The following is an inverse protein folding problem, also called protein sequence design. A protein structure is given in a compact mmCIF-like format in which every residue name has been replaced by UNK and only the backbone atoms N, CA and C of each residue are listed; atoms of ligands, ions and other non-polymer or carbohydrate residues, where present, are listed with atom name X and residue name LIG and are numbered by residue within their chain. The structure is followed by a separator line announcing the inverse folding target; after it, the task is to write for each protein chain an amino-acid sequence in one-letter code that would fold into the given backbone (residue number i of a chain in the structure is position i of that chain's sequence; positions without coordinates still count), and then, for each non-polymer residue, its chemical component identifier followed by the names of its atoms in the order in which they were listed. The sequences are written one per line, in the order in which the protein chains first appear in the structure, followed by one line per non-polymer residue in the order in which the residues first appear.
data_IF_994376308432
#
_entry.id   IF_994376308432
#
_cell.length_a   1.000
_cell.length_b   1.000
_cell.length_c   1.000
_cell.angle_alpha   90.00
_cell.angle_beta   90.00
_cell.angle_gamma   90.00
#
_symmetry.space_group_name_H-M   'P 1'
#
loop_
_entity.id
_entity.type
_entity.pdbx_description
1 polymer ?
#
# COMPACT_ATOMS: atom_id res chain seq x y z
N UNK A 1 87.82 37.57 2.28
CA UNK A 1 89.23 37.26 2.37
C UNK A 1 89.47 36.72 3.84
N UNK A 2 89.94 36.00 4.11
CA UNK A 2 90.19 34.44 3.65
C UNK A 2 90.12 33.64 4.43
N UNK A 3 90.69 31.99 3.93
CA UNK A 3 91.55 30.99 4.70
C UNK A 3 90.61 29.72 5.49
N UNK A 4 91.84 28.48 5.87
CA UNK A 4 91.18 27.39 6.25
C UNK A 4 92.08 26.18 6.41
N UNK A 5 92.04 25.12 6.88
CA UNK A 5 91.88 23.50 6.92
C UNK A 5 92.99 22.82 6.73
N UNK A 6 93.21 21.63 7.03
CA UNK A 6 93.32 20.23 6.12
C UNK A 6 92.95 18.59 6.86
N UNK A 7 93.19 17.34 6.41
CA UNK A 7 92.99 16.03 6.70
C UNK A 7 93.83 15.46 5.84
N UNK A 8 94.17 13.76 6.59
CA UNK A 8 93.46 13.16 7.31
C UNK A 8 93.35 11.90 6.38
N UNK A 9 93.43 10.46 7.22
CA UNK A 9 93.71 8.93 6.02
C UNK A 9 93.38 7.58 6.94
N UNK A 10 92.44 6.91 6.13
CA UNK A 10 92.91 5.27 6.31
C UNK A 10 91.94 4.53 5.06
N UNK A 11 91.92 3.58 4.49
CA UNK A 11 91.13 2.54 3.25
C UNK A 11 90.67 1.24 3.68
N UNK A 12 89.93 0.78 2.13
CA UNK A 12 89.06 -0.62 1.83
C UNK A 12 88.98 -0.76 0.71
N UNK A 13 88.83 -2.39 0.44
CA UNK A 13 88.27 -2.83 -0.64
C UNK A 13 87.47 -3.74 -1.47
N UNK A 14 87.17 -3.63 -2.50
CA UNK A 14 86.17 -4.32 -3.12
C UNK A 14 86.46 -4.12 -4.74
N UNK A 15 86.81 -5.02 -5.52
CA UNK A 15 86.72 -4.79 -7.48
C UNK A 15 85.83 -3.96 -8.28
N UNK A 16 86.40 -3.09 -9.04
CA UNK A 16 85.88 -2.30 -9.48
C UNK A 16 84.61 -2.84 -10.35
N UNK A 17 84.99 -3.64 -11.25
CA UNK A 17 84.24 -4.29 -12.43
C UNK A 17 82.68 -4.93 -11.83
N UNK A 18 82.32 -5.67 -10.78
CA UNK A 18 81.49 -5.82 -10.21
C UNK A 18 80.54 -4.62 -9.72
N UNK A 19 81.50 -4.11 -8.97
CA UNK A 19 80.44 -2.63 -8.91
C UNK A 19 79.96 -1.89 -9.37
N UNK A 20 81.17 -1.66 -10.71
CA UNK A 20 80.22 -0.73 -11.69
C UNK A 20 79.08 -1.53 -12.64
N UNK A 21 79.08 -2.70 -12.37
CA UNK A 21 77.87 -3.78 -13.51
C UNK A 21 76.52 -3.77 -12.19
N UNK A 22 76.84 -3.99 -11.20
CA UNK A 22 75.22 -3.43 -9.49
C UNK A 22 75.03 -2.57 -10.29
N UNK A 23 75.66 -1.10 -10.03
CA UNK A 23 75.42 0.15 -10.15
C UNK A 23 74.67 0.42 -11.55
N UNK A 24 75.27 -0.65 -12.78
CA UNK A 24 73.98 -0.71 -14.00
C UNK A 24 72.66 -0.80 -13.66
N UNK A 25 73.00 -2.32 -13.19
CA UNK A 25 71.98 -3.36 -13.30
C UNK A 25 70.72 -2.05 -12.12
N UNK A 26 70.95 -2.05 -11.10
CA UNK A 26 70.21 -0.67 -9.94
C UNK A 26 69.79 0.15 -10.99
N UNK A 27 70.50 0.93 -11.47
CA UNK A 27 70.40 2.39 -12.34
C UNK A 27 69.32 1.78 -13.40
N UNK A 28 69.53 0.99 -14.07
CA UNK A 28 68.20 0.14 -15.18
C UNK A 28 67.41 -0.35 -14.19
N UNK A 29 67.13 -0.95 -12.74
CA UNK A 29 65.62 -1.02 -12.18
C UNK A 29 65.01 -0.18 -11.99
N UNK A 30 65.70 0.98 -11.21
CA UNK A 30 65.60 2.36 -10.68
C UNK A 30 64.89 3.44 -11.96
N UNK A 31 65.42 3.21 -13.06
CA UNK A 31 64.49 3.48 -14.64
C UNK A 31 63.15 2.93 -14.65
N UNK A 32 63.37 1.72 -14.65
CA UNK A 32 62.36 0.88 -14.82
C UNK A 32 61.19 1.49 -13.73
N UNK A 33 61.41 1.01 -12.82
CA UNK A 33 60.51 2.04 -11.55
C UNK A 33 59.99 3.33 -11.57
N UNK A 34 60.91 3.90 -12.11
CA UNK A 34 60.45 5.42 -12.59
C UNK A 34 59.45 5.84 -13.79
N UNK A 35 59.71 4.93 -14.71
CA UNK A 35 58.99 4.29 -15.71
C UNK A 35 57.73 4.19 -15.60
N UNK A 36 57.23 3.06 -14.56
CA UNK A 36 56.24 2.42 -13.84
C UNK A 36 55.32 3.50 -13.29
N UNK A 37 55.98 4.21 -12.14
CA UNK A 37 55.84 5.40 -11.58
C UNK A 37 54.69 6.43 -12.28
N UNK A 38 55.67 7.21 -13.31
CA UNK A 38 54.65 7.81 -14.25
C UNK A 38 53.79 7.43 -15.18
N UNK A 39 54.08 5.99 -15.55
CA UNK A 39 52.91 5.24 -16.17
C UNK A 39 51.74 5.71 -15.35
N UNK A 40 51.62 4.88 -14.28
CA UNK A 40 50.74 4.71 -12.77
C UNK A 40 50.34 6.03 -12.56
N UNK A 41 50.79 7.23 -12.33
CA UNK A 41 50.74 8.74 -12.37
C UNK A 41 50.07 9.32 -13.61
N UNK A 42 50.15 8.53 -14.76
CA UNK A 42 49.26 8.83 -15.72
C UNK A 42 47.71 8.34 -15.60
N UNK A 43 47.61 7.59 -15.63
CA UNK A 43 46.35 6.51 -15.09
C UNK A 43 45.65 6.80 -14.45
N UNK A 44 46.10 7.08 -13.60
CA UNK A 44 45.36 7.80 -11.74
C UNK A 44 44.57 9.07 -12.46
N UNK A 45 45.36 10.03 -13.18
CA UNK A 45 44.92 11.58 -13.53
C UNK A 45 43.51 11.12 -14.57
N UNK A 46 44.01 9.89 -15.05
CA UNK A 46 42.75 9.83 -16.40
C UNK A 46 41.79 9.47 -15.38
N UNK A 47 41.56 8.15 -14.42
CA UNK A 47 40.69 7.74 -13.76
C UNK A 47 39.75 8.62 -12.99
N UNK A 48 40.55 9.47 -12.39
CA UNK A 48 40.12 10.89 -11.59
C UNK A 48 39.22 11.58 -12.95
N UNK A 49 40.00 11.97 -13.97
CA UNK A 49 39.05 12.44 -14.99
C UNK A 49 37.92 11.89 -15.14
N UNK A 50 37.79 10.78 -15.44
CA UNK A 50 36.59 9.72 -15.75
C UNK A 50 35.91 9.52 -14.86
N UNK A 51 35.80 9.68 -13.67
CA UNK A 51 35.14 9.57 -12.37
C UNK A 51 34.20 11.01 -12.13
N UNK A 52 35.05 11.66 -12.32
CA UNK A 52 34.76 13.26 -11.93
C UNK A 52 33.12 13.26 -13.24
N UNK A 53 33.95 13.30 -14.20
CA UNK A 53 32.58 13.23 -15.94
C UNK A 53 31.40 12.36 -15.77
N UNK A 54 31.93 11.35 -14.55
CA UNK A 54 30.67 10.42 -14.35
C UNK A 54 29.70 10.74 -13.28
N UNK A 55 30.36 11.38 -12.11
CA UNK A 55 29.61 12.07 -11.01
C UNK A 55 29.20 12.93 -11.87
N UNK A 56 29.28 14.38 -12.31
CA UNK A 56 28.87 15.36 -13.53
C UNK A 56 27.25 14.79 -14.21
N UNK A 57 27.90 13.78 -14.42
CA UNK A 57 26.48 13.24 -15.54
C UNK A 57 25.91 12.97 -15.01
N UNK A 58 26.23 12.34 -13.65
CA UNK A 58 24.63 11.43 -12.56
C UNK A 58 24.46 12.58 -12.32
N UNK A 59 25.11 14.01 -11.65
CA UNK A 59 24.60 15.26 -10.95
C UNK A 59 23.71 15.80 -12.23
N UNK A 60 23.86 16.00 -13.23
CA UNK A 60 22.84 16.74 -14.03
C UNK A 60 21.48 16.08 -14.65
N UNK A 61 21.99 14.74 -14.63
CA UNK A 61 20.65 13.53 -15.07
C UNK A 61 19.54 13.98 -14.05
N UNK A 62 20.10 13.92 -12.26
CA UNK A 62 19.02 13.63 -11.61
C UNK A 62 18.52 15.02 -11.70
N UNK A 63 19.25 16.30 -11.57
CA UNK A 63 18.85 17.90 -11.29
C UNK A 63 17.80 17.84 -12.67
N UNK A 64 17.72 17.43 -13.77
CA UNK A 64 16.82 17.75 -15.13
C UNK A 64 15.62 16.81 -14.13
N UNK A 65 15.80 15.62 -13.66
CA UNK A 65 14.47 14.37 -13.03
C UNK A 65 13.88 15.28 -11.97
N UNK A 66 14.42 15.93 -11.06
CA UNK A 66 13.83 16.74 -10.02
C UNK A 66 13.28 18.15 -10.38
N UNK A 67 14.24 18.96 -11.34
CA UNK A 67 12.95 19.81 -12.56
C UNK A 67 11.99 19.31 -12.98
N UNK A 68 11.95 18.34 -13.81
CA UNK A 68 10.95 17.77 -14.59
C UNK A 68 9.65 17.78 -13.19
N UNK A 69 9.67 17.06 -11.85
CA UNK A 69 9.31 16.43 -11.34
C UNK A 69 8.31 17.81 -10.22
N UNK A 70 9.19 18.80 -10.12
CA UNK A 70 9.13 20.22 -9.44
C UNK A 70 8.07 20.84 -10.76
N UNK A 71 7.79 20.67 -11.99
CA UNK A 71 7.19 21.02 -13.04
C UNK A 71 6.24 20.69 -13.36
N UNK A 72 6.12 19.01 -13.06
CA UNK A 72 4.24 18.17 -12.68
C UNK A 72 3.98 18.02 -11.07
N UNK A 73 4.43 18.99 -10.18
CA UNK A 73 3.63 19.38 -9.13
C UNK A 73 3.48 20.54 -9.72
N UNK A 74 4.01 21.86 -9.66
CA UNK A 74 3.23 23.02 -10.25
C UNK A 74 2.09 23.00 -10.71
N UNK A 75 2.11 22.02 -11.93
CA UNK A 75 0.87 21.57 -12.91
C UNK A 75 0.08 21.15 -11.93
N UNK A 76 0.29 19.69 -11.44
CA UNK A 76 -0.83 19.34 -10.52
C UNK A 76 -1.56 20.44 -9.13
N UNK A 77 -0.49 21.37 -8.85
CA UNK A 77 -0.67 22.54 -7.85
C UNK A 77 -2.12 23.15 -8.19
N UNK A 78 -1.72 23.82 -9.42
CA UNK A 78 -2.70 24.50 -10.34
C UNK A 78 -3.76 24.49 -10.81
N UNK A 79 -3.46 22.90 -11.02
CA UNK A 79 -5.20 22.33 -11.52
C UNK A 79 -5.86 21.98 -10.33
N UNK A 80 -5.56 21.92 -9.02
CA UNK A 80 -6.06 21.90 -8.01
C UNK A 80 -6.37 22.85 -7.40
N UNK A 81 -5.81 24.01 -7.33
CA UNK A 81 -6.07 25.25 -7.37
C UNK A 81 -7.62 25.79 -8.21
N UNK A 82 -7.54 25.42 -9.63
CA UNK A 82 -8.26 25.62 -10.81
C UNK A 82 -10.00 24.89 -9.92
N UNK A 83 -9.55 23.74 -9.87
CA UNK A 83 -11.11 23.06 -9.48
C UNK A 83 -11.16 23.02 -7.89
N UNK A 84 -10.75 23.91 -7.16
CA UNK A 84 -11.56 24.32 -5.90
C UNK A 84 -12.02 25.61 -5.90
N UNK A 85 -11.26 26.23 -7.06
CA UNK A 85 -12.08 28.22 -7.29
C UNK A 85 -13.05 27.47 -7.94
N UNK A 86 -13.12 26.39 -9.07
CA UNK A 86 -14.62 26.02 -9.46
C UNK A 86 -15.49 25.18 -8.35
N UNK A 87 -14.99 24.77 -7.75
CA UNK A 87 -15.86 24.25 -6.17
C UNK A 87 -16.43 25.33 -5.81
N UNK A 88 -15.50 26.63 -5.01
CA UNK A 88 -16.05 27.12 -4.52
C UNK A 88 -17.32 28.00 -5.04
N UNK A 89 -17.77 28.08 -6.12
CA UNK A 89 -18.99 28.65 -7.09
C UNK A 89 -20.07 27.79 -6.66
N UNK A 90 -20.01 26.11 -6.03
CA UNK A 90 -20.86 25.80 -5.39
C UNK A 90 -22.09 26.86 -4.56
N UNK A 91 -23.62 26.26 -4.93
CA UNK A 91 -24.69 26.81 -3.47
C UNK A 91 -24.13 26.39 -2.34
N UNK A 92 -24.76 26.76 -1.07
CA UNK A 92 -24.55 26.05 0.29
C UNK A 92 -25.09 24.70 0.22
N UNK A 93 -24.32 23.87 0.78
CA UNK A 93 -23.83 21.97 0.79
C UNK A 93 -25.67 21.59 0.63
N UNK A 94 -26.03 21.23 -0.54
CA UNK A 94 -26.99 20.16 -0.47
C UNK A 94 -26.35 18.37 -0.22
N UNK A 95 -26.78 18.40 1.47
CA UNK A 95 -26.34 16.95 1.93
C UNK A 95 -26.51 15.84 1.04
N UNK A 96 -25.50 15.50 0.77
CA UNK A 96 -25.40 14.81 -0.47
C UNK A 96 -25.25 13.32 0.65
N UNK A 97 -26.09 12.35 0.66
CA UNK A 97 -26.35 11.01 1.69
C UNK A 97 -25.02 10.32 1.45
N UNK A 98 -24.59 10.12 0.29
CA UNK A 98 -23.21 8.87 -0.75
C UNK A 98 -22.79 9.79 -1.60
N UNK A 99 -21.79 9.49 -2.02
CA UNK A 99 -20.92 9.12 -3.18
C UNK A 99 -21.55 8.99 -4.38
N UNK A 100 -22.99 8.13 -4.18
CA UNK A 100 -24.12 8.11 -5.58
C UNK A 100 -24.00 9.77 -5.60
N UNK A 101 -25.11 10.03 -4.63
CA UNK A 101 -25.71 11.26 -4.67
C UNK A 101 -24.57 12.40 -5.04
N UNK A 102 -23.75 12.45 -5.05
CA UNK A 102 -22.82 13.35 -5.08
C UNK A 102 -23.11 13.04 -7.05
N UNK A 103 -22.37 11.86 -7.24
CA UNK A 103 -22.23 11.66 -8.70
C UNK A 103 -23.54 12.32 -9.53
N UNK A 104 -24.83 11.86 -9.01
CA UNK A 104 -26.14 11.90 -10.09
C UNK A 104 -26.39 13.43 -9.93
N UNK A 105 -26.40 14.38 -8.60
CA UNK A 105 -26.30 15.52 -8.63
C UNK A 105 -25.12 16.64 -9.84
N UNK A 106 -24.09 16.29 -9.53
CA UNK A 106 -22.70 17.03 -9.91
C UNK A 106 -22.64 16.44 -11.66
N UNK A 107 -22.72 15.36 -12.24
CA UNK A 107 -22.92 14.49 -13.47
C UNK A 107 -23.34 15.51 -14.80
N UNK A 108 -24.37 16.61 -14.38
CA UNK A 108 -25.44 17.41 -14.96
C UNK A 108 -24.61 18.43 -15.22
N UNK A 109 -23.47 19.01 -14.22
CA UNK A 109 -22.69 20.29 -13.75
C UNK A 109 -21.76 20.36 -14.43
N UNK A 110 -20.85 19.29 -14.17
CA UNK A 110 -19.52 19.22 -14.34
C UNK A 110 -18.66 18.03 -14.97
N UNK A 111 -18.14 18.19 -16.03
CA UNK A 111 -18.14 17.33 -17.42
C UNK A 111 -16.90 16.06 -16.64
N UNK A 112 -16.02 16.16 -15.69
CA UNK A 112 -15.70 14.64 -14.70
C UNK A 112 -15.84 15.34 -13.67
N UNK A 113 -15.97 14.06 -12.94
CA UNK A 113 -15.89 14.57 -10.85
C UNK A 113 -14.62 13.83 -10.93
N UNK A 114 -14.05 14.07 -10.43
CA UNK A 114 -12.25 13.58 -9.88
C UNK A 114 -12.77 12.30 -8.66
N UNK A 115 -12.14 11.55 -8.36
CA UNK A 115 -12.33 10.35 -7.39
C UNK A 115 -11.10 10.98 -6.72
N UNK A 116 -12.04 10.97 -5.42
CA UNK A 116 -11.27 11.36 -3.90
C UNK A 116 -11.88 11.66 -2.85
N UNK A 117 -11.64 12.95 -1.67
CA UNK A 117 -12.15 12.83 -0.66
C UNK A 117 -13.25 13.54 -0.75
N UNK A 118 -14.30 13.39 0.20
CA UNK A 118 -16.04 13.96 -0.41
C UNK A 118 -16.68 14.00 1.09
N UNK A 119 -17.07 14.85 1.65
CA UNK A 119 -17.87 15.16 2.48
C UNK A 119 -19.66 14.46 2.30
N UNK A 120 -19.60 13.37 3.22
CA UNK A 120 -21.24 13.04 3.08
C UNK A 120 -21.78 13.49 4.14
N UNK A 121 -23.63 13.47 4.51
CA UNK A 121 -24.45 13.32 5.68
C UNK A 121 -25.22 12.14 5.24
N UNK A 122 -25.25 11.04 5.40
CA UNK A 122 -26.11 10.08 5.29
C UNK A 122 -27.70 10.19 6.39
N UNK A 123 -28.90 9.48 5.52
CA UNK A 123 -29.90 9.84 6.39
C UNK A 123 -29.60 9.04 7.95
N UNK A 124 -30.29 10.35 8.97
CA UNK A 124 -30.49 9.91 10.28
C UNK A 124 -28.84 9.88 11.18
N UNK A 125 -27.88 10.57 10.67
CA UNK A 125 -27.10 11.15 11.32
C UNK A 125 -27.10 12.53 11.54
N UNK A 126 -26.71 12.67 12.84
CA UNK A 126 -26.48 14.37 13.69
C UNK A 126 -24.92 14.43 13.24
N UNK A 127 -24.35 14.27 12.34
CA UNK A 127 -23.17 14.94 11.72
C UNK A 127 -22.95 13.87 10.28
N UNK A 128 -22.25 15.65 9.28
CA UNK A 128 -21.44 14.53 8.25
C UNK A 128 -20.12 13.98 8.13
N UNK A 129 -19.71 13.59 7.59
CA UNK A 129 -18.31 12.60 7.51
C UNK A 129 -17.59 12.46 6.42
N UNK A 130 -16.35 12.36 6.51
CA UNK A 130 -15.40 11.79 5.21
C UNK A 130 -15.44 10.74 4.73
N UNK A 131 -15.75 10.28 3.47
CA UNK A 131 -15.54 9.20 2.65
C UNK A 131 -14.60 9.24 1.23
N UNK A 132 -14.41 8.58 1.23
CA UNK A 132 -13.60 8.13 -0.26
C UNK A 132 -14.07 7.57 -1.23
N UNK A 133 -14.57 8.52 -2.44
CA UNK A 133 -15.28 8.68 -3.32
C UNK A 133 -14.43 8.01 -4.48
N UNK A 134 -14.90 6.84 -5.57
CA UNK A 134 -14.29 6.49 -6.89
C UNK A 134 -15.26 6.87 -7.48
N UNK A 135 -15.18 7.88 -8.50
CA UNK A 135 -15.43 8.24 -9.56
C UNK A 135 -15.61 7.46 -10.92
N UNK A 136 -14.17 7.12 -11.03
CA UNK A 136 -14.17 6.88 -12.29
C UNK A 136 -14.39 5.30 -12.71
N UNK A 137 -14.58 4.39 -11.59
CA UNK A 137 -14.91 2.78 -11.74
C UNK A 137 -16.13 2.69 -12.02
N UNK A 138 -16.26 2.24 -13.22
CA UNK A 138 -17.73 1.37 -13.19
C UNK A 138 -18.74 2.13 -13.83
N UNK A 139 -18.90 3.20 -14.01
CA UNK A 139 -19.48 4.29 -14.14
C UNK A 139 -19.66 5.24 -12.99
N UNK A 140 -18.72 5.08 -11.62
CA UNK A 140 -18.57 5.68 -10.55
C UNK A 140 -19.84 5.92 -9.36
N UNK A 141 -19.78 7.05 -8.57
CA UNK A 141 -20.53 6.50 -6.92
C UNK A 141 -19.90 6.25 -6.53
N UNK A 142 -19.39 5.63 -6.02
CA UNK A 142 -19.18 4.22 -5.49
C UNK A 142 -18.36 4.81 -3.91
N UNK A 143 -18.85 4.48 -2.59
CA UNK A 143 -18.24 5.09 -1.14
C UNK A 143 -17.32 3.69 -1.17
N UNK A 144 -15.96 4.42 -1.06
CA UNK A 144 -15.08 3.47 -0.29
C UNK A 144 -15.28 3.04 1.58
N UNK A 145 -15.79 1.45 1.62
CA UNK A 145 -15.95 1.23 2.94
C UNK A 145 -14.20 1.01 3.29
N UNK A 146 -13.83 -0.05 2.84
CA UNK A 146 -12.56 -0.65 3.03
C UNK A 146 -11.29 -0.59 1.73
N UNK A 147 -10.09 -0.20 2.25
CA UNK A 147 -8.92 -0.32 1.20
C UNK A 147 -7.65 -0.98 1.56
N UNK A 148 -7.41 -1.95 0.94
CA UNK A 148 -6.00 -2.40 1.47
C UNK A 148 -4.94 -2.66 0.12
N UNK A 149 -3.64 -1.93 0.19
CA UNK A 149 -3.11 -1.56 -0.57
C UNK A 149 -1.18 -1.94 -0.39
N UNK A 150 -0.72 -1.41 1.02
CA UNK A 150 0.36 -1.08 1.38
C UNK A 150 1.10 -2.01 2.38
N UNK A 151 -0.37 -2.12 3.40
CA UNK A 151 -0.24 -2.70 4.59
C UNK A 151 0.69 -1.79 5.98
N UNK A 152 0.56 -0.44 5.90
CA UNK A 152 0.97 0.06 6.45
C UNK A 152 0.09 0.89 7.53
N UNK A 153 -1.07 0.33 7.34
CA UNK A 153 -2.15 0.58 8.42
C UNK A 153 -3.01 -0.86 9.05
N UNK A 154 -2.48 -0.61 10.45
CA UNK A 154 -2.69 -1.91 11.49
C UNK A 154 -4.15 -1.72 11.50
N UNK A 155 -4.72 -3.09 11.25
CA UNK A 155 -6.09 -3.49 11.39
C UNK A 155 -5.92 -4.75 12.37
N UNK A 156 -5.52 -5.12 13.30
CA UNK A 156 -5.38 -5.52 14.76
C UNK A 156 -6.05 -4.17 15.55
N UNK A 157 -7.23 -4.55 15.39
CA UNK A 157 -8.24 -3.55 16.35
C UNK A 157 -9.33 -3.54 17.27
N UNK A 158 -9.68 -2.88 18.56
CA UNK A 158 -11.06 -3.23 19.44
C UNK A 158 -12.13 -3.03 18.71
N UNK A 159 -13.10 -3.80 19.04
CA UNK A 159 -14.55 -3.31 18.44
C UNK A 159 -14.51 -2.09 18.41
N UNK A 160 -14.61 -0.68 19.35
CA UNK A 160 -14.89 0.41 19.38
C UNK A 160 -14.25 0.85 17.87
N UNK A 161 -12.43 0.75 17.66
CA UNK A 161 -11.72 0.52 16.37
C UNK A 161 -12.55 0.44 15.24
N UNK A 162 -13.12 -0.71 15.16
CA UNK A 162 -13.96 -1.37 13.56
C UNK A 162 -15.35 -0.44 13.61
N UNK A 163 -15.77 -0.02 15.18
CA UNK A 163 -17.45 0.79 14.53
C UNK A 163 -16.92 2.30 14.22
N UNK A 164 -15.93 2.70 14.73
CA UNK A 164 -15.62 4.10 14.45
C UNK A 164 -14.61 4.46 13.01
N UNK A 165 -14.07 3.37 12.99
CA UNK A 165 -13.08 3.37 11.50
C UNK A 165 -11.48 4.37 11.74
N UNK A 166 -11.02 3.96 10.67
CA UNK A 166 -9.45 4.18 11.04
C UNK A 166 -8.51 3.87 9.95
N UNK A 167 -7.33 4.30 10.05
CA UNK A 167 -6.63 4.67 8.71
C UNK A 167 -7.42 6.07 7.79
N UNK A 168 -6.36 6.15 6.71
CA UNK A 168 -6.27 7.15 5.79
C UNK A 168 -6.06 6.99 4.57
N UNK A 169 -7.05 7.32 3.45
CA UNK A 169 -6.12 7.28 1.72
C UNK A 169 -6.35 6.02 1.29
N UNK A 170 -5.11 5.75 1.81
CA UNK A 170 -4.31 4.44 0.78
C UNK A 170 -4.94 3.74 1.49
N UNK A 171 -4.91 3.36 2.72
CA UNK A 171 -5.32 2.17 3.13
C UNK A 171 -6.33 2.92 4.63
N UNK A 172 -7.89 2.06 4.85
CA UNK A 172 -8.88 2.30 5.58
C UNK A 172 -9.97 1.48 6.07
N UNK A 173 -10.44 2.09 6.89
CA UNK A 173 -11.55 1.06 7.41
C UNK A 173 -12.31 2.10 7.85
N UNK A 174 -13.70 2.80 6.93
CA UNK A 174 -14.64 3.37 7.50
C UNK A 174 -14.92 3.35 8.47
N UNK A 175 -15.15 2.27 9.41
CA UNK A 175 -16.27 2.49 10.81
C UNK A 175 -17.67 1.69 10.04
N UNK A 176 -17.82 0.10 11.02
CA UNK A 176 -19.48 -0.03 11.10
C UNK A 176 -20.18 0.94 11.47
N UNK A 177 -20.00 1.72 12.27
CA UNK A 177 -21.57 2.94 12.02
C UNK A 177 -21.96 3.65 11.27
N UNK A 178 -20.89 4.31 10.41
CA UNK A 178 -20.49 4.83 9.20
C UNK A 178 -21.19 4.23 8.01
N UNK A 179 -20.81 3.16 7.95
CA UNK A 179 -20.68 2.13 7.02
C UNK A 179 -22.58 1.92 7.37
N UNK A 180 -23.15 1.32 8.32
CA UNK A 180 -24.61 1.05 8.67
C UNK A 180 -25.24 2.54 8.59
N UNK A 181 -25.14 3.21 8.71
CA UNK A 181 -25.98 4.93 8.35
C UNK A 181 -26.01 5.21 6.62
N UNK A 182 -25.04 4.40 6.07
CA UNK A 182 -25.08 4.68 4.63
C UNK A 182 -25.99 3.56 3.91
N UNK A 183 -25.79 2.88 4.48
CA UNK A 183 -26.47 1.52 3.75
C UNK A 183 -27.91 0.83 3.86
N UNK A 184 -28.20 1.50 5.14
CA UNK A 184 -30.01 1.37 5.76
C UNK A 184 -31.03 2.69 5.50
N UNK A 185 -30.38 3.72 3.96
CA UNK A 185 -31.10 4.45 3.96
C UNK A 185 -32.32 4.47 3.26
N UNK A 186 -33.77 5.06 3.59
CA UNK A 186 -34.77 4.85 3.35
C UNK A 186 -34.84 4.76 2.22
N UNK A 187 -35.70 3.94 1.33
CA UNK A 187 -36.01 3.64 -0.01
C UNK A 187 -34.69 3.67 -1.00
N UNK A 188 -33.89 3.04 -0.65
CA UNK A 188 -32.74 2.97 -1.38
C UNK A 188 -32.34 1.45 -1.01
N UNK A 189 -31.54 0.78 -1.92
CA UNK A 189 -30.34 -0.59 -1.84
C UNK A 189 -29.32 -0.35 -2.15
N UNK A 190 -28.16 -0.89 -1.66
CA UNK A 190 -27.10 -0.81 -1.70
C UNK A 190 -26.74 -2.25 -2.39
N UNK A 191 -25.21 -2.13 -3.21
CA UNK A 191 -24.54 -3.26 -3.84
C UNK A 191 -23.39 -3.09 -2.89
N UNK A 192 -22.72 -4.35 -2.51
CA UNK A 192 -21.29 -4.28 -2.25
C UNK A 192 -20.17 -4.84 -3.32
N UNK A 193 -19.35 -3.78 -3.75
CA UNK A 193 -18.43 -4.88 -4.90
C UNK A 193 -17.60 -4.81 -3.83
N UNK A 194 -16.39 -5.86 -4.32
CA UNK A 194 -15.18 -6.13 -3.98
C UNK A 194 -14.16 -6.49 -5.03
N UNK A 195 -13.19 -6.14 -5.28
CA UNK A 195 -12.52 -5.68 -6.30
C UNK A 195 -10.84 -6.07 -5.27
N UNK A 196 -10.18 -7.05 -6.34
CA UNK A 196 -9.59 -8.13 -5.39
C UNK A 196 -8.01 -8.27 -6.88
N UNK A 197 -6.89 -7.83 -6.58
CA UNK A 197 -5.16 -8.06 -7.09
C UNK A 197 -4.47 -9.13 -6.60
N UNK A 198 -4.31 -10.08 -7.49
CA UNK A 198 -2.90 -10.79 -6.41
C UNK A 198 -1.54 -10.26 -6.69
N UNK A 199 -0.84 -11.04 -6.45
CA UNK A 199 0.48 -10.90 -6.26
C UNK A 199 1.15 -10.99 -7.72
N UNK A 200 0.69 -11.41 -8.77
CA UNK A 200 0.80 -11.57 -10.02
C UNK A 200 -0.09 -10.79 -10.73
N UNK A 201 -0.59 -9.56 -10.39
CA UNK A 201 -1.17 -8.94 -10.69
C UNK A 201 -2.74 -9.41 -11.80
N UNK A 202 -3.22 -10.55 -11.42
CA UNK A 202 -4.37 -11.34 -11.68
C UNK A 202 -5.56 -10.42 -11.41
N UNK A 203 -6.07 -10.03 -11.77
CA UNK A 203 -7.46 -9.50 -11.40
C UNK A 203 -8.73 -10.37 -10.89
N UNK A 204 -9.72 -9.94 -9.94
CA UNK A 204 -11.02 -10.93 -9.88
C UNK A 204 -11.98 -10.00 -8.87
N UNK A 205 -13.46 -9.88 -9.04
CA UNK A 205 -13.93 -9.56 -8.24
C UNK A 205 -15.30 -10.25 -7.36
N UNK A 206 -15.71 -9.96 -6.25
CA UNK A 206 -16.99 -10.44 -6.12
C UNK A 206 -18.11 -8.94 -5.85
N UNK A 207 -19.14 -9.19 -6.51
CA UNK A 207 -20.10 -8.52 -6.07
C UNK A 207 -21.50 -8.96 -5.37
N UNK A 208 -22.31 -7.90 -4.60
CA UNK A 208 -23.56 -8.75 -4.24
C UNK A 208 -24.44 -7.51 -4.13
N UNK A 209 -25.61 -7.72 -4.77
CA UNK A 209 -26.81 -6.74 -4.67
C UNK A 209 -27.53 -6.69 -2.94
N UNK A 210 -28.55 -5.65 -2.93
CA UNK A 210 -28.62 -5.54 -1.41
C UNK A 210 -28.10 -6.09 0.21
N UNK A 211 -26.83 -5.21 -0.39
CA UNK A 211 -26.02 -5.12 1.09
C UNK A 211 -26.70 -4.34 1.91
N UNK A 212 -26.39 -4.77 3.37
CA UNK A 212 -26.78 -3.95 4.48
C UNK A 212 -26.78 -4.47 5.87
N UNK A 213 -26.21 -3.76 6.56
CA UNK A 213 -26.34 -3.99 7.62
C UNK A 213 -26.99 -4.17 9.08
N UNK A 214 -27.04 -4.75 10.08
CA UNK A 214 -28.51 -4.86 11.30
C UNK A 214 -27.44 -3.50 12.02
N UNK A 215 -28.26 -3.65 12.91
CA UNK A 215 -27.60 -2.15 14.33
C UNK A 215 -26.49 -2.96 14.56
N UNK A 216 -25.81 -1.89 15.55
CA UNK A 216 -24.77 -2.14 16.57
C UNK A 216 -25.50 -3.12 17.76
N UNK A 217 -26.43 -2.99 18.34
CA UNK A 217 -26.98 -3.31 19.19
C UNK A 217 -27.47 -4.95 18.58
N UNK A 218 -27.43 -5.45 17.35
CA UNK A 218 -27.42 -6.79 16.62
C UNK A 218 -25.95 -7.24 16.20
N UNK A 219 -24.53 -6.25 16.68
CA UNK A 219 -23.68 -6.42 16.78
C UNK A 219 -23.01 -6.00 14.65
N UNK A 220 -23.37 -5.17 13.55
CA UNK A 220 -23.45 -5.23 12.86
C UNK A 220 -23.48 -6.53 11.76
N UNK A 221 -24.31 -7.25 12.01
CA UNK A 221 -24.66 -8.30 11.20
C UNK A 221 -24.70 -7.91 9.48
N UNK A 222 -24.01 -8.58 8.91
CA UNK A 222 -24.28 -8.51 7.43
C UNK A 222 -25.08 -9.48 6.82
N UNK A 223 -25.65 -8.21 5.53
CA UNK A 223 -26.30 -9.42 5.13
C UNK A 223 -25.99 -9.41 3.34
N UNK A 224 -25.93 -10.21 2.40
CA UNK A 224 -26.06 -10.11 0.96
C UNK A 224 -27.03 -10.79 0.44
N UNK A 225 -27.14 -9.73 -0.57
CA UNK A 225 -28.44 -10.97 -1.79
C UNK A 225 -27.84 -11.43 -2.54
N UNK A 226 -27.75 -11.14 -3.88
CA UNK A 226 -27.47 -12.23 -5.16
C UNK A 226 -26.32 -11.86 -5.80
N UNK A 227 -25.65 -12.90 -5.68
CA UNK A 227 -23.85 -12.98 -5.81
C UNK A 227 -23.75 -12.54 -7.64
N UNK A 228 -22.62 -11.88 -7.84
CA UNK A 228 -22.22 -11.73 -8.71
C UNK A 228 -20.29 -11.22 -9.02
N UNK A 229 -19.40 -12.32 -9.93
CA UNK A 229 -18.22 -12.56 -9.17
C UNK A 229 -17.25 -14.18 -10.25
N UNK A 230 -16.20 -13.91 -9.79
CA UNK A 230 -15.70 -15.05 -10.17
C UNK A 230 -15.31 -15.53 -8.80
N UNK A 231 -15.57 -15.52 -7.32
CA UNK A 231 -15.29 -16.90 -6.31
C UNK A 231 -15.99 -15.83 -5.18
N UNK A 232 -16.71 -16.48 -4.88
CA UNK A 232 -17.72 -16.37 -3.12
C UNK A 232 -17.11 -16.69 -2.33
N UNK A 233 -16.23 -15.99 -1.67
CA UNK A 233 -15.81 -16.40 -0.48
C UNK A 233 -16.61 -16.22 1.18
N UNK A 234 -17.48 -15.18 0.57
CA UNK A 234 -18.15 -14.91 2.18
C UNK A 234 -19.38 -16.17 2.09
N UNK A 235 -19.98 -16.74 1.07
CA UNK A 235 -20.67 -18.05 1.30
C UNK A 235 -19.86 -19.20 1.05
N UNK A 236 -18.81 -19.51 0.87
CA UNK A 236 -17.95 -20.45 0.90
C UNK A 236 -18.47 -21.86 0.14
N UNK A 237 -18.59 -22.90 0.90
CA UNK A 237 -18.30 -24.36 -0.09
C UNK A 237 -19.63 -25.08 0.91
N UNK A 238 -19.94 -24.71 2.18
CA UNK A 238 -20.98 -25.44 3.00
C UNK A 238 -21.44 -23.82 4.39
N UNK A 239 -22.46 -24.58 4.98
CA UNK A 239 -23.25 -23.84 5.88
C UNK A 239 -22.48 -23.21 7.28
N UNK A 240 -21.61 -24.14 7.83
CA UNK A 240 -20.67 -23.23 8.61
C UNK A 240 -19.63 -22.61 8.67
N UNK A 241 -18.85 -22.50 6.48
CA UNK A 241 -18.30 -21.52 5.97
C UNK A 241 -19.09 -20.13 6.00
N UNK A 242 -20.62 -20.67 5.82
CA UNK A 242 -21.28 -19.01 5.17
C UNK A 242 -21.27 -17.75 6.20
N UNK A 243 -20.74 -16.44 5.77
CA UNK A 243 -20.65 -15.63 6.73
C UNK A 243 -21.88 -14.51 6.39
N UNK A 244 -22.74 -14.68 5.47
CA UNK A 244 -23.56 -14.29 5.06
C UNK A 244 -24.41 -14.43 6.22
N UNK A 245 -25.32 -13.16 6.69
CA UNK A 245 -26.45 -12.41 8.03
C UNK A 245 -25.24 -13.20 9.31
N UNK A 246 -23.63 -13.58 9.37
CA UNK A 246 -23.06 -13.51 10.60
C UNK A 246 -22.61 -12.32 11.53
N UNK A 247 -22.64 -12.33 12.54
CA UNK A 247 -22.37 -10.93 12.85
C UNK A 247 -20.77 -10.40 12.75
N UNK A 248 -20.73 -9.43 13.21
CA UNK A 248 -19.32 -8.83 13.36
C UNK A 248 -18.39 -9.35 14.99
N UNK A 249 -17.37 -9.88 14.55
CA UNK A 249 -16.45 -9.68 15.93
C UNK A 249 -15.10 -9.27 15.51
N UNK A 250 -14.45 -8.97 16.90
CA UNK A 250 -13.23 -7.92 17.38
C UNK A 250 -12.24 -9.01 18.02
N UNK A 251 -10.99 -8.24 18.36
CA UNK A 251 -10.21 -8.78 19.19
C UNK A 251 -10.83 -8.92 20.87
N UNK A 252 -11.29 -8.19 20.96
CA UNK A 252 -12.06 -8.01 22.39
C UNK A 252 -13.70 -8.18 22.61
N UNK A 253 -14.20 -8.32 21.45
CA UNK A 253 -15.85 -8.80 21.23
C UNK A 253 -15.95 -9.58 20.43
N UNK A 254 -16.12 -10.77 21.07
CA UNK A 254 -16.39 -12.02 20.19
C UNK A 254 -18.18 -12.25 20.26
N UNK A 255 -18.51 -12.44 18.87
CA UNK A 255 -19.66 -12.63 18.65
C UNK A 255 -20.06 -14.11 17.48
N UNK A 256 -19.13 -14.66 17.16
CA UNK A 256 -18.84 -15.87 16.06
C UNK A 256 -19.26 -17.27 16.19
N UNK A 257 -19.57 -17.82 15.56
CA UNK A 257 -20.02 -19.46 15.60
C UNK A 257 -19.42 -20.70 16.29
N UNK A 258 -17.81 -20.12 16.48
CA UNK A 258 -17.41 -21.29 16.62
C UNK A 258 -17.51 -21.48 19.19
N UNK A 259 -18.87 -20.80 19.09
CA UNK A 259 -19.16 -21.05 20.61
C UNK A 259 -19.65 -22.87 20.94
N UNK A 260 -18.74 -23.44 21.92
CA UNK A 260 -17.22 -23.02 22.34
C UNK A 260 -16.13 -22.86 22.23
N UNK A 261 -16.27 -23.77 21.09
CA UNK A 261 -14.96 -23.80 19.68
C UNK A 261 -15.46 -24.17 18.40
N UNK A 262 -14.56 -24.35 17.82
CA UNK A 262 -14.71 -24.75 16.38
C UNK A 262 -13.78 -25.75 16.21
N UNK A 263 -13.63 -26.81 14.57
CA UNK A 263 -12.83 -27.00 14.34
C UNK A 263 -11.87 -27.20 12.68
N UNK A 264 -11.04 -26.35 12.81
CA UNK A 264 -10.72 -25.77 11.56
C UNK A 264 -9.41 -26.78 11.27
N UNK A 265 -9.45 -27.75 10.19
CA UNK A 265 -8.61 -28.66 10.11
C UNK A 265 -7.50 -29.19 11.23
N UNK A 266 -6.66 -29.02 11.82
CA UNK A 266 -6.08 -29.79 13.03
C UNK A 266 -6.84 -28.47 13.96
N UNK A 267 -6.58 -27.56 14.13
CA UNK A 267 -6.86 -26.97 15.04
C UNK A 267 -8.33 -26.33 16.34
N UNK A 268 -7.93 -26.56 17.17
CA UNK A 268 -9.26 -25.93 18.01
C UNK A 268 -9.45 -24.38 18.22
N UNK A 269 -10.47 -23.67 17.47
CA UNK A 269 -10.32 -21.95 17.75
C UNK A 269 -11.66 -22.07 18.55
N UNK A 270 -10.87 -21.27 19.70
CA UNK A 270 -12.10 -20.71 20.33
C UNK A 270 -12.94 -19.02 20.35
N UNK A 271 -11.56 -18.36 19.33
CA UNK A 271 -12.18 -17.12 18.85
C UNK A 271 -11.55 -17.04 17.61
N UNK A 272 -12.48 -16.74 16.52
CA UNK A 272 -11.58 -16.41 15.11
C UNK A 272 -11.21 -15.27 14.70
N UNK A 273 -11.30 -14.21 15.57
CA UNK A 273 -10.89 -12.97 15.98
C UNK A 273 -9.44 -13.26 16.20
N UNK A 274 -8.89 -14.16 17.12
CA UNK A 274 -7.76 -14.59 17.89
C UNK A 274 -6.92 -15.09 16.58
N UNK A 275 -7.99 -16.51 16.07
CA UNK A 275 -7.25 -16.97 15.37
C UNK A 275 -6.73 -16.81 14.24
N UNK A 276 -7.53 -15.26 13.27
CA UNK A 276 -7.20 -14.46 12.58
C UNK A 276 -6.20 -13.38 13.40
N UNK A 277 -5.67 -13.33 13.93
CA UNK A 277 -4.09 -12.78 14.84
C UNK A 277 -4.79 -11.00 14.98
N UNK A 278 -5.93 -10.79 15.75
CA UNK A 278 -6.83 -10.38 16.20
C UNK A 278 -7.25 -9.19 15.10
N UNK A 279 -7.81 -9.65 14.28
CA UNK A 279 -8.13 -9.09 13.06
C UNK A 279 -9.93 -9.41 13.37
N UNK A 280 -10.66 -7.78 13.01
CA UNK A 280 -12.59 -7.93 12.76
C UNK A 280 -13.03 -8.45 11.84
N UNK A 281 -13.87 -9.09 11.48
CA UNK A 281 -14.60 -9.08 10.61
C UNK A 281 -16.00 -10.11 10.58
N UNK A 282 -16.56 -10.23 9.69
CA UNK A 282 -17.81 -11.15 10.06
C UNK A 282 -17.43 -12.85 9.96
N UNK A 283 -17.50 -13.60 11.28
CA UNK A 283 -17.38 -14.69 11.32
C UNK A 283 -18.12 -15.29 11.42
N UNK A 284 -17.96 -16.86 11.03
CA UNK A 284 -18.92 -17.42 11.29
C UNK A 284 -18.22 -18.46 12.25
N UNK A 285 -17.96 -19.99 11.19
CA UNK A 285 -16.69 -20.59 11.79
C UNK A 285 -15.82 -20.56 11.18
N UNK A 286 -15.01 -19.18 11.53
CA UNK A 286 -14.34 -18.19 10.90
C UNK A 286 -14.67 -17.94 9.30
N UNK A 287 -15.04 -18.87 7.97
CA UNK A 287 -15.67 -18.51 7.18
C UNK A 287 -14.15 -18.92 5.98
N UNK A 288 -14.48 -18.08 5.18
CA UNK A 288 -13.27 -18.09 4.06
C UNK A 288 -13.15 -17.05 3.30
N UNK A 289 -13.58 -15.80 3.89
CA UNK A 289 -12.94 -14.58 3.54
C UNK A 289 -12.91 -14.15 5.26
N UNK A 290 -11.83 -13.07 5.25
CA UNK A 290 -11.12 -11.85 5.80
C UNK A 290 -10.29 -11.06 5.10
N UNK A 291 -10.93 -10.01 4.59
CA UNK A 291 -10.37 -8.69 3.90
C UNK A 291 -9.26 -8.35 5.13
N UNK A 292 -9.57 -8.06 6.00
CA UNK A 292 -9.12 -7.60 7.33
C UNK A 292 -7.57 -7.79 7.92
N UNK A 293 -7.55 -9.47 7.57
CA UNK A 293 -6.51 -9.80 7.41
C UNK A 293 -5.13 -9.44 7.79
N UNK A 294 -4.09 -8.90 9.07
CA UNK A 294 -2.74 -8.22 8.97
C UNK A 294 -1.60 -9.56 9.35
N UNK A 295 -0.33 -9.18 8.96
CA UNK A 295 0.71 -10.11 9.31
C UNK A 295 1.22 -10.36 10.52
N UNK A 296 1.26 -11.40 10.57
CA UNK A 296 2.18 -11.57 12.01
C UNK A 296 3.42 -11.21 12.41
N UNK A 297 3.40 -10.80 13.42
CA UNK A 297 4.49 -9.72 13.81
C UNK A 297 6.32 -10.24 14.19
N UNK A 298 6.13 -11.66 13.97
CA UNK A 298 7.39 -12.86 13.35
C UNK A 298 7.90 -12.53 12.28
N UNK A 299 9.31 -11.96 11.93
CA UNK A 299 10.17 -12.16 10.75
C UNK A 299 10.12 -11.29 9.52
N UNK A 300 10.67 -10.39 10.17
CA UNK A 300 11.00 -8.81 8.80
C UNK A 300 12.01 -8.91 7.68
N UNK A 301 11.90 -10.50 7.27
CA UNK A 301 12.45 -10.69 6.12
C UNK A 301 12.12 -11.81 5.08
N UNK A 302 10.96 -12.33 4.96
CA UNK A 302 9.77 -12.93 4.18
C UNK A 302 9.11 -11.80 3.52
N UNK A 303 9.18 -11.46 1.84
CA UNK A 303 8.38 -9.97 1.75
C UNK A 303 6.91 -9.85 1.81
N UNK A 304 6.62 -8.59 2.75
CA UNK A 304 5.24 -8.98 2.96
C UNK A 304 4.20 -9.66 2.24
N UNK A 305 3.49 -10.34 2.52
CA UNK A 305 2.46 -11.19 2.37
C UNK A 305 1.26 -10.80 3.37
N UNK A 306 0.03 -10.02 2.67
CA UNK A 306 -0.50 -9.54 3.85
C UNK A 306 -2.00 -11.09 3.88
N UNK A 307 -2.04 -10.87 5.03
CA UNK A 307 -2.60 -11.97 5.60
C UNK A 307 -4.01 -12.37 5.40
N UNK A 308 -4.45 -11.18 3.72
CA UNK A 308 -6.12 -11.22 3.36
C UNK A 308 -6.68 -12.12 2.68
N UNK A 309 -7.61 -13.00 3.24
CA UNK A 309 -8.34 -14.34 2.72
C UNK A 309 -9.47 -14.10 2.31
N UNK A 310 -9.60 -14.40 1.11
CA UNK A 310 -10.28 -14.70 0.12
C UNK A 310 -10.10 -15.87 -0.58
N UNK A 311 -10.25 -17.18 0.34
CA UNK A 311 -9.98 -18.71 -0.40
C UNK A 311 -10.59 -19.54 -1.47
N UNK A 312 -11.71 -18.63 -1.55
CA UNK A 312 -12.51 -19.64 -3.03
C UNK A 312 -11.89 -19.07 -3.98
N UNK A 313 -10.83 -17.96 -4.27
CA UNK A 313 -10.21 -17.43 -5.73
C UNK A 313 -8.84 -18.47 -5.90
N UNK A 314 -8.80 -18.83 -6.46
CA UNK A 314 -7.89 -20.26 -6.54
C UNK A 314 -7.63 -20.67 -8.34
N UNK A 315 -6.37 -20.81 -8.24
CA UNK A 315 -5.53 -20.90 -9.62
C UNK A 315 -5.06 -22.55 -9.26
N UNK A 316 -5.22 -24.09 -10.30
CA UNK A 316 -4.84 -25.16 -9.88
C UNK A 316 -5.18 -25.32 -8.21
N UNK A 317 -6.10 -25.13 -7.53
CA UNK A 317 -6.36 -25.58 -6.27
C UNK A 317 -5.96 -24.48 -4.94
N UNK A 318 -5.07 -23.80 -5.38
CA UNK A 318 -4.21 -22.97 -4.60
C UNK A 318 -4.60 -21.56 -4.71
N UNK A 319 -5.39 -21.06 -3.60
CA UNK A 319 -5.56 -19.64 -3.18
C UNK A 319 -5.27 -18.68 -4.20
N UNK A 320 -5.22 -17.68 -4.46
CA UNK A 320 -4.08 -16.66 -4.91
C UNK A 320 -3.76 -15.53 -3.73
N UNK A 321 -2.28 -15.24 -3.60
CA UNK A 321 -2.15 -13.98 -2.41
C UNK A 321 -2.49 -12.87 -3.13
N UNK A 322 -3.07 -12.61 -1.94
CA UNK A 322 -3.61 -11.08 -2.54
C UNK A 322 -2.87 -10.02 -2.27
N UNK A 323 -2.58 -8.79 -3.43
CA UNK A 323 -1.54 -7.65 -3.22
C UNK A 323 -2.65 -6.77 -2.80
N UNK A 324 -3.95 -6.65 -3.07
CA UNK A 324 -4.31 -5.42 -2.86
C UNK A 324 -6.06 -5.81 -2.88
N UNK A 325 -6.91 -5.27 -2.32
CA UNK A 325 -8.19 -5.51 -1.94
C UNK A 325 -8.83 -3.80 -1.87
N UNK A 326 -9.93 -3.45 -2.52
CA UNK A 326 -11.26 -2.61 -2.48
C UNK A 326 -12.40 -3.06 -2.03
N UNK A 327 -13.32 -2.40 -0.66
CA UNK A 327 -14.54 -3.16 -0.70
C UNK A 327 -15.10 -1.62 -0.87
N UNK A 328 -16.11 -1.75 -1.56
CA UNK A 328 -16.72 -0.16 -2.33
C UNK A 328 -18.24 -0.53 -2.45
N UNK A 329 -18.90 0.58 -1.95
CA UNK A 329 -20.80 0.43 -2.04
C UNK A 329 -21.43 1.35 -2.75
N UNK A 330 -22.32 1.17 -3.62
CA UNK A 330 -23.13 2.21 -4.20
C UNK A 330 -24.39 1.56 -4.29
N UNK A 331 -25.01 2.55 -4.23
CA UNK A 331 -26.70 2.78 -4.71
C UNK A 331 -26.81 1.69 -6.07
N UNK A 332 -28.24 1.09 -5.77
CA UNK A 332 -28.46 0.03 -6.98
C UNK A 332 -29.83 1.30 -8.00
N UNK A 333 -29.84 1.51 -8.59
CA UNK A 333 -31.13 1.87 -9.21
C UNK A 333 -32.35 1.69 -9.32
N UNK A 334 -33.39 1.34 -8.13
CA UNK A 334 -34.31 0.64 -8.31
C UNK A 334 -35.16 1.40 -9.86
N UNK A 335 -35.60 0.54 -10.35
CA UNK A 335 -36.48 0.55 -11.59
C UNK A 335 -37.96 0.22 -11.10
N UNK A 336 -38.81 1.23 -10.78
CA UNK A 336 -39.82 0.55 -10.81
C UNK A 336 -40.87 0.92 -12.24
#
# INVERSE_FOLDING_TARGET
RPLGEVKGQDSCTIPCDITVKLLRDEKQSICQLQQSLLAFGRSNRKLMRDVMEAQQRALDILSSQVTELMTKVQTLSLEVQRSNTEMYSMKPVQSHRDCSDIKDNLVSVVPKIPSGIYIVHPENTDSSFEVFCEMDYMGGGWTVMQRRSDGLTDFKRSWDGYVDGFGHLAEHWLGLRKVFHIVNQKDTRFQLHIALVSHDDVTSYASYDDFRLDSETQFFSIHLGRYAGSADAFRGYNQEQNQDTAPFSASDVDNDGCNPFCSIGNCTVESCSIHHNHTGWWFNQCGLANLNGSPEDTERNQGQRTHIVWDTWRHNGVPYTIKSVTMKIRRIATNN
#
